data_IF_850952479660
#
_entry.id   IF_850952479660
#
_cell.length_a   1.000
_cell.length_b   1.000
_cell.length_c   1.000
_cell.angle_alpha   90.00
_cell.angle_beta   90.00
_cell.angle_gamma   90.00
#
_symmetry.space_group_name_H-M   'P 1'
#
loop_
_entity.id
_entity.type
_entity.pdbx_description
1 polymer ?
#
# COMPACT_ATOMS: atom_id res chain seq x y z
N UNK A 1 30.97 -20.89 9.60
CA UNK A 1 29.93 -20.23 11.15
C UNK A 1 28.52 -20.36 10.80
N UNK A 2 27.58 -20.57 11.50
CA UNK A 2 26.55 -21.27 11.64
C UNK A 2 25.77 -19.83 11.95
N UNK A 3 25.20 -19.43 11.24
CA UNK A 3 23.86 -18.35 11.20
C UNK A 3 23.20 -18.31 12.34
N UNK A 4 22.81 -17.44 13.22
CA UNK A 4 22.45 -17.52 14.48
C UNK A 4 20.73 -17.24 13.89
N UNK A 5 19.70 -17.82 14.36
CA UNK A 5 18.28 -18.46 14.14
C UNK A 5 17.75 -16.92 13.77
N UNK A 6 16.92 -16.54 13.26
CA UNK A 6 16.22 -15.69 12.87
C UNK A 6 15.15 -15.30 14.24
N UNK A 7 15.38 -14.31 15.19
CA UNK A 7 14.30 -14.78 16.23
C UNK A 7 13.13 -13.90 15.79
N UNK A 8 11.64 -14.55 15.89
CA UNK A 8 10.74 -14.42 15.52
C UNK A 8 10.19 -14.19 16.80
N UNK A 9 9.84 -12.74 16.94
CA UNK A 9 8.93 -12.04 18.24
C UNK A 9 7.33 -12.36 17.72
N UNK A 10 6.12 -13.01 18.12
CA UNK A 10 5.54 -12.64 17.83
C UNK A 10 4.55 -11.50 18.96
N UNK A 11 4.11 -10.49 18.84
CA UNK A 11 2.61 -10.46 19.39
C UNK A 11 1.52 -9.75 18.69
N UNK A 12 0.40 -10.70 18.99
CA UNK A 12 -0.76 -9.87 18.47
C UNK A 12 -1.15 -9.95 17.13
N UNK A 13 -0.61 -9.48 15.98
CA UNK A 13 -0.92 -9.13 15.08
C UNK A 13 0.04 -9.69 14.04
N UNK A 14 -1.06 -10.52 13.03
CA UNK A 14 0.04 -11.35 11.82
C UNK A 14 1.07 -11.03 11.17
N UNK A 15 1.43 -9.92 11.67
CA UNK A 15 3.05 -9.56 11.22
C UNK A 15 4.13 -10.30 11.41
N UNK A 16 5.04 -10.61 10.73
CA UNK A 16 6.53 -11.61 10.86
C UNK A 16 7.25 -10.14 11.39
N UNK A 17 8.02 -10.58 12.22
CA UNK A 17 9.03 -9.79 12.54
C UNK A 17 10.03 -10.52 12.36
N UNK A 18 11.46 -10.14 11.63
CA UNK A 18 12.84 -10.63 11.40
C UNK A 18 13.66 -9.70 11.47
N UNK A 19 14.70 -9.89 12.56
CA UNK A 19 16.24 -9.43 12.53
C UNK A 19 16.79 -10.25 12.44
N UNK A 20 17.35 -9.92 11.15
CA UNK A 20 18.65 -10.68 10.49
C UNK A 20 19.75 -9.97 9.50
N UNK A 21 20.71 -10.37 9.41
CA UNK A 21 21.79 -9.73 8.19
C UNK A 21 20.26 -9.85 6.70
N UNK A 22 20.98 -9.61 5.54
CA UNK A 22 20.12 -9.91 4.40
C UNK A 22 19.84 -10.84 3.64
N UNK A 23 20.53 -11.81 4.00
CA UNK A 23 20.37 -13.48 3.25
C UNK A 23 19.36 -13.81 4.01
N UNK A 24 19.42 -13.94 5.37
CA UNK A 24 18.49 -14.59 6.73
C UNK A 24 17.22 -14.02 6.36
N UNK A 25 16.96 -12.25 5.95
CA UNK A 25 16.06 -11.90 5.57
C UNK A 25 15.01 -12.30 4.21
N UNK A 26 16.04 -13.00 3.39
CA UNK A 26 15.61 -13.41 1.88
C UNK A 26 14.80 -14.84 2.38
N UNK A 27 15.62 -15.41 2.81
CA UNK A 27 15.21 -16.69 3.03
C UNK A 27 14.29 -16.74 4.00
N UNK A 28 13.67 -16.00 4.66
CA UNK A 28 12.47 -15.41 5.74
C UNK A 28 11.51 -15.23 4.89
N UNK A 29 12.09 -14.55 3.66
CA UNK A 29 10.63 -13.94 3.28
C UNK A 29 9.97 -14.98 2.19
N UNK A 30 11.47 -16.08 1.81
CA UNK A 30 11.51 -17.44 0.32
C UNK A 30 10.51 -18.68 1.29
N UNK A 31 9.98 -18.25 2.65
CA UNK A 31 9.95 -19.31 3.52
C UNK A 31 8.32 -18.54 3.69
N UNK A 32 7.84 -17.63 3.53
CA UNK A 32 6.78 -17.48 3.63
C UNK A 32 5.67 -18.61 3.01
N UNK A 33 4.87 -19.31 4.02
CA UNK A 33 3.83 -20.08 2.77
C UNK A 33 2.83 -19.26 2.33
N UNK A 34 2.52 -19.71 0.95
CA UNK A 34 1.47 -19.28 0.00
C UNK A 34 0.05 -19.33 0.86
N UNK A 35 -1.01 -18.71 0.77
CA UNK A 35 -1.94 -19.51 1.33
C UNK A 35 -3.59 -19.49 0.52
N UNK A 36 -2.77 -20.33 -0.63
CA UNK A 36 -3.32 -20.49 -1.98
C UNK A 36 -3.95 -21.86 -1.34
N UNK A 37 -3.49 -22.52 -0.79
CA UNK A 37 -3.46 -24.23 -1.18
C UNK A 37 -4.80 -24.47 -0.05
N UNK A 38 -5.76 -23.21 1.13
CA UNK A 38 -6.75 -23.45 1.84
C UNK A 38 -7.88 -23.31 1.70
N UNK A 39 -7.84 -21.92 0.53
CA UNK A 39 -9.25 -21.39 0.10
C UNK A 39 -10.16 -22.25 -1.04
N UNK A 40 -9.11 -23.37 -1.76
CA UNK A 40 -10.31 -24.16 -2.67
C UNK A 40 -11.22 -25.47 -1.79
N UNK A 41 -10.29 -26.14 -1.13
CA UNK A 41 -10.71 -26.72 -0.69
C UNK A 41 -12.34 -26.47 0.13
N UNK A 42 -12.08 -25.36 1.05
CA UNK A 42 -13.15 -24.75 2.22
C UNK A 42 -14.51 -24.23 1.34
N UNK A 43 -14.12 -23.87 0.41
CA UNK A 43 -15.51 -23.59 -0.94
C UNK A 43 -16.38 -24.71 -1.12
N UNK A 44 -15.62 -25.84 -1.43
CA UNK A 44 -16.35 -27.22 -1.70
C UNK A 44 -16.96 -27.39 -0.41
N UNK A 45 -16.39 -27.85 0.40
CA UNK A 45 -16.97 -28.26 1.75
C UNK A 45 -17.95 -27.53 2.43
N UNK A 46 -17.96 -25.61 1.86
CA UNK A 46 -19.15 -25.08 2.61
C UNK A 46 -20.24 -24.95 1.60
N UNK A 47 -20.15 -25.23 0.15
CA UNK A 47 -21.32 -25.70 -0.61
C UNK A 47 -21.93 -27.06 -0.10
N UNK A 48 -20.94 -27.78 0.41
CA UNK A 48 -21.80 -29.21 0.37
C UNK A 48 -21.88 -29.64 1.80
N UNK A 49 -22.03 -28.56 3.00
CA UNK A 49 -22.23 -28.90 4.08
C UNK A 49 -23.74 -28.68 4.60
N UNK A 50 -24.41 -27.78 3.84
CA UNK A 50 -25.96 -27.41 4.23
C UNK A 50 -27.12 -28.55 3.07
N UNK A 51 -26.21 -29.34 2.14
CA UNK A 51 -26.52 -30.10 1.32
C UNK A 51 -26.88 -31.92 2.23
N UNK A 52 -25.71 -32.04 2.75
CA UNK A 52 -25.36 -32.65 4.05
C UNK A 52 -26.31 -33.13 4.81
N UNK A 53 -26.29 -31.81 5.64
CA UNK A 53 -27.14 -31.69 6.72
C UNK A 53 -28.64 -31.33 6.29
N UNK A 54 -29.55 -31.18 4.91
CA UNK A 54 -30.71 -31.51 4.59
C UNK A 54 -30.66 -32.53 4.71
N UNK A 55 -29.71 -33.43 3.76
CA UNK A 55 -29.85 -34.63 3.68
C UNK A 55 -29.93 -35.88 5.29
N UNK A 56 -29.71 -34.95 6.03
CA UNK A 56 -29.70 -36.05 7.17
C UNK A 56 -30.44 -35.89 7.99
N UNK A 57 -31.24 -34.51 8.31
CA UNK A 57 -32.31 -33.99 8.22
C UNK A 57 -33.83 -34.84 7.81
N UNK A 58 -33.90 -35.03 6.34
CA UNK A 58 -34.76 -35.99 5.62
C UNK A 58 -34.42 -37.33 6.28
N UNK A 59 -33.53 -38.14 6.06
CA UNK A 59 -33.16 -39.33 6.78
C UNK A 59 -33.98 -39.63 8.32
N UNK A 60 -33.04 -38.71 9.22
CA UNK A 60 -33.42 -38.71 10.60
C UNK A 60 -35.07 -38.78 10.61
N UNK A 61 -36.13 -38.00 9.65
CA UNK A 61 -37.04 -37.80 9.31
C UNK A 61 -37.97 -39.33 9.09
N UNK A 62 -37.09 -40.19 8.18
CA UNK A 62 -38.34 -40.93 8.18
C UNK A 62 -37.97 -42.32 9.03
N UNK A 63 -37.14 -42.17 9.89
CA UNK A 63 -36.89 -43.33 10.76
C UNK A 63 -37.84 -42.81 12.38
N UNK A 64 -38.07 -41.71 12.41
CA UNK A 64 -39.20 -41.38 13.57
C UNK A 64 -40.31 -41.36 12.97
N UNK A 65 -41.18 -42.56 13.54
CA UNK A 65 -42.34 -42.57 13.21
C UNK A 65 -43.14 -42.08 14.60
N UNK A 66 -44.20 -41.21 14.21
CA UNK A 66 -44.85 -40.34 15.63
C UNK A 66 -45.66 -38.93 15.24
N UNK A 67 -47.05 -39.14 15.67
CA UNK A 67 -47.62 -37.48 15.66
C UNK A 67 -46.97 -36.61 15.61
N UNK A 68 -45.96 -36.46 16.72
CA UNK A 68 -45.37 -35.39 16.89
C UNK A 68 -43.99 -34.77 15.79
N UNK A 69 -43.63 -35.91 15.24
CA UNK A 69 -42.60 -35.99 13.82
C UNK A 69 -42.61 -34.58 12.84
N UNK A 70 -43.85 -34.79 12.65
CA UNK A 70 -44.03 -33.98 11.20
C UNK A 70 -44.08 -32.52 11.47
N UNK A 71 -44.19 -31.75 12.32
CA UNK A 71 -43.78 -30.53 13.53
C UNK A 71 -43.08 -30.20 13.83
N UNK A 72 -42.16 -31.03 14.53
CA UNK A 72 -40.82 -30.92 14.56
C UNK A 72 -40.04 -31.10 13.35
N UNK A 73 -40.24 -31.90 11.99
CA UNK A 73 -39.81 -31.62 10.71
C UNK A 73 -39.98 -30.44 10.34
N UNK A 74 -40.99 -29.48 10.59
CA UNK A 74 -41.24 -28.14 9.93
C UNK A 74 -40.61 -27.16 10.68
N UNK A 75 -40.30 -27.22 11.61
CA UNK A 75 -39.31 -26.36 12.51
C UNK A 75 -38.35 -26.43 12.50
N UNK A 76 -37.44 -27.88 11.98
CA UNK A 76 -36.08 -28.11 11.94
C UNK A 76 -36.05 -27.61 10.55
N UNK A 77 -36.94 -27.54 9.57
CA UNK A 77 -36.79 -27.14 8.33
C UNK A 77 -36.57 -25.90 8.18
N UNK A 78 -37.12 -25.22 8.62
CA UNK A 78 -37.47 -23.84 8.64
C UNK A 78 -36.11 -23.30 9.20
N UNK A 79 -35.47 -23.44 10.82
CA UNK A 79 -34.83 -23.33 11.42
C UNK A 79 -33.49 -23.65 10.36
N UNK A 80 -33.07 -24.51 9.55
CA UNK A 80 -32.07 -24.73 8.87
C UNK A 80 -32.05 -23.68 7.41
N UNK A 81 -33.22 -23.52 7.41
CA UNK A 81 -33.51 -22.57 6.19
C UNK A 81 -32.68 -21.11 6.32
N UNK A 82 -33.30 -20.64 7.57
CA UNK A 82 -33.07 -19.26 8.34
C UNK A 82 -31.37 -19.48 8.79
N UNK A 83 -30.92 -20.55 9.27
CA UNK A 83 -29.67 -20.81 9.67
C UNK A 83 -28.64 -20.33 8.78
N UNK A 84 -29.16 -21.21 7.21
CA UNK A 84 -28.60 -21.12 5.83
C UNK A 84 -28.80 -19.55 5.54
N UNK A 85 -29.81 -19.27 5.15
CA UNK A 85 -29.85 -17.55 4.91
C UNK A 85 -29.08 -16.62 5.82
N UNK A 86 -29.21 -17.17 7.19
CA UNK A 86 -28.76 -15.68 7.78
C UNK A 86 -26.93 -16.14 7.55
N UNK A 87 -26.34 -17.34 7.42
CA UNK A 87 -25.12 -17.43 7.06
C UNK A 87 -24.64 -17.43 5.93
N UNK A 88 -25.47 -17.35 4.97
CA UNK A 88 -25.83 -16.54 3.65
C UNK A 88 -25.61 -15.34 3.34
N UNK A 89 -26.17 -14.60 4.17
CA UNK A 89 -26.45 -13.15 4.10
C UNK A 89 -25.37 -12.84 5.16
N UNK A 90 -24.72 -13.29 5.40
CA UNK A 90 -23.19 -12.81 6.34
C UNK A 90 -22.00 -13.48 5.39
N UNK A 91 -22.35 -14.03 4.39
CA UNK A 91 -21.10 -14.32 3.58
C UNK A 91 -21.46 -14.42 2.24
N UNK A 92 -22.16 -12.77 1.95
CA UNK A 92 -22.25 -12.41 0.88
C UNK A 92 -20.91 -11.58 1.07
N UNK A 93 -19.87 -11.84 0.43
CA UNK A 93 -18.50 -11.38 0.41
C UNK A 93 -18.07 -11.32 -1.17
N UNK A 94 -18.12 -9.86 -1.76
CA UNK A 94 -17.95 -9.88 -3.16
C UNK A 94 -16.61 -9.91 -3.24
N UNK A 95 -16.07 -10.65 -4.00
CA UNK A 95 -14.72 -11.11 -4.24
C UNK A 95 -14.40 -9.99 -5.96
N UNK A 96 -13.53 -9.58 -6.34
CA UNK A 96 -13.57 -8.46 -7.50
C UNK A 96 -11.89 -9.59 -7.93
N UNK A 97 -13.00 -10.66 -9.30
CA UNK A 97 -11.26 -11.52 -9.87
C UNK A 97 -10.70 -10.23 -10.53
N UNK A 98 -9.38 -11.12 -10.26
CA UNK A 98 -8.57 -9.95 -10.98
C UNK A 98 -7.78 -9.13 -10.01
N UNK A 99 -8.10 -8.74 -8.73
CA UNK A 99 -8.00 -7.46 -7.77
C UNK A 99 -6.35 -8.07 -7.90
N UNK A 100 -5.49 -6.73 -8.53
CA UNK A 100 -3.66 -7.25 -7.87
C UNK A 100 -3.65 -7.51 -6.50
N UNK A 101 -4.76 -7.12 -5.47
CA UNK A 101 -4.49 -7.52 -4.05
C UNK A 101 -4.46 -9.11 -3.85
N UNK A 102 -5.14 -10.01 -4.74
CA UNK A 102 -5.42 -11.46 -5.01
C UNK A 102 -3.72 -12.26 -4.85
N UNK A 103 -2.85 -11.43 -5.54
CA UNK A 103 -1.70 -12.28 -5.76
C UNK A 103 -0.97 -12.04 -3.76
N UNK A 104 -0.88 -13.44 -3.34
CA UNK A 104 -0.37 -13.30 -2.17
C UNK A 104 1.11 -13.13 -1.92
N UNK A 105 1.93 -13.21 -3.09
CA UNK A 105 3.11 -12.64 -2.96
C UNK A 105 3.13 -11.00 -3.28
N UNK A 106 2.42 -10.62 -3.74
CA UNK A 106 2.27 -9.41 -3.59
C UNK A 106 3.74 -8.12 -2.89
N UNK A 107 3.60 -8.44 -1.40
CA UNK A 107 3.86 -7.69 -0.50
C UNK A 107 5.05 -8.06 -0.21
N UNK A 108 5.24 -9.40 -0.14
CA UNK A 108 6.93 -10.02 -0.06
C UNK A 108 7.63 -9.91 -0.74
N UNK A 109 6.88 -10.15 -2.16
CA UNK A 109 7.95 -9.41 -3.56
C UNK A 109 8.62 -8.07 -3.40
N UNK A 110 7.95 -6.94 -3.38
CA UNK A 110 8.32 -5.87 -3.42
C UNK A 110 9.38 -5.64 -2.15
N UNK A 111 9.08 -6.36 -0.94
CA UNK A 111 10.36 -6.33 0.02
C UNK A 111 11.63 -7.25 -0.45
N UNK A 112 11.90 -8.00 -0.98
CA UNK A 112 12.43 -8.92 -1.99
C UNK A 112 13.65 -8.01 -2.78
N UNK A 113 12.60 -7.33 -3.81
CA UNK A 113 13.33 -6.96 -4.99
C UNK A 113 13.74 -5.24 -3.94
N UNK A 114 13.05 -4.36 -3.06
CA UNK A 114 13.72 -3.63 -2.66
C UNK A 114 15.05 -4.42 -2.09
N UNK A 115 14.79 -4.90 -1.26
CA UNK A 115 16.59 -5.43 -0.80
C UNK A 115 17.49 -6.02 -1.61
N UNK A 116 17.08 -6.36 -2.77
CA UNK A 116 18.46 -6.79 -3.80
C UNK A 116 18.87 -5.98 -4.65
N UNK A 117 18.01 -4.81 -4.73
CA UNK A 117 18.48 -3.29 -4.93
C UNK A 117 19.22 -2.85 -4.29
N UNK A 118 18.30 -2.69 -2.75
CA UNK A 118 19.94 -2.19 -1.47
C UNK A 118 20.69 -2.81 -1.36
N UNK A 119 20.95 -4.22 -2.13
CA UNK A 119 22.23 -5.08 -1.49
C UNK A 119 23.96 -4.10 -1.76
N UNK A 120 23.89 -3.60 -2.61
CA UNK A 120 24.94 -2.39 -2.97
C UNK A 120 25.48 -1.35 -1.71
N UNK A 121 23.65 -0.91 -1.40
CA UNK A 121 24.13 0.66 -0.30
C UNK A 121 24.00 -0.21 1.15
N UNK A 122 23.71 -1.65 1.39
CA UNK A 122 23.64 -2.24 2.72
C UNK A 122 25.45 -2.36 3.50
N UNK A 123 24.84 -1.82 4.37
CA UNK A 123 26.31 -2.51 5.19
C UNK A 123 26.72 -3.64 5.19
N UNK A 124 27.83 -4.79 5.03
CA UNK A 124 27.87 -6.12 4.84
C UNK A 124 27.33 -6.56 6.27
N UNK A 125 26.92 -7.60 6.85
CA UNK A 125 26.42 -8.38 7.85
C UNK A 125 25.61 -7.49 8.93
N UNK A 126 24.99 -6.37 8.77
CA UNK A 126 24.25 -5.55 9.29
C UNK A 126 23.09 -5.89 9.20
N UNK A 127 22.57 -5.95 10.26
CA UNK A 127 21.31 -6.74 10.78
C UNK A 127 19.97 -5.52 10.04
N UNK A 128 19.31 -6.27 9.34
CA UNK A 128 18.16 -5.20 8.95
C UNK A 128 16.61 -5.82 9.95
N UNK A 129 16.21 -4.69 10.57
CA UNK A 129 15.26 -4.80 10.88
C UNK A 129 13.52 -5.14 10.07
N UNK A 130 13.24 -5.97 9.88
CA UNK A 130 12.14 -6.43 8.85
C UNK A 130 10.70 -6.40 9.35
N UNK A 131 9.89 -5.56 9.73
CA UNK A 131 8.17 -6.14 10.26
C UNK A 131 7.57 -6.19 9.18
N UNK A 132 7.04 -7.00 8.46
CA UNK A 132 6.02 -7.14 7.19
C UNK A 132 4.45 -8.10 7.41
N UNK A 133 3.97 -7.77 7.06
CA UNK A 133 2.34 -8.54 6.99
C UNK A 133 2.38 -8.83 5.70
N UNK A 134 2.42 -10.32 5.27
CA UNK A 134 2.61 -10.86 3.99
C UNK A 134 1.21 -10.34 3.14
N UNK A 135 0.36 -10.92 4.12
CA UNK A 135 -1.71 -10.90 3.50
C UNK A 135 -1.88 -9.57 3.81
N UNK A 136 -2.89 -8.95 3.10
CA UNK A 136 -3.95 -8.04 3.52
C UNK A 136 -4.75 -8.73 4.21
N UNK A 137 -5.69 -8.02 4.97
CA UNK A 137 -6.34 -8.31 6.43
C UNK A 137 -7.91 -8.39 5.12
N UNK A 138 -8.65 -9.44 5.72
CA UNK A 138 -9.89 -10.01 4.96
C UNK A 138 -10.77 -8.63 4.48
N UNK A 139 -10.75 -7.67 5.20
CA UNK A 139 -11.83 -6.37 4.91
C UNK A 139 -11.00 -5.73 4.99
N UNK A 140 -9.61 -5.52 4.74
CA UNK A 140 -8.75 -4.53 4.55
C UNK A 140 -8.65 -3.99 3.54
N UNK A 141 -7.37 -2.35 3.32
CA UNK A 141 -7.11 -1.98 2.29
C UNK A 141 -6.04 -3.22 1.45
N UNK A 142 -6.05 -3.03 0.22
CA UNK A 142 -5.61 -4.42 -0.67
C UNK A 142 -6.26 -5.87 -0.71
N UNK A 143 -7.37 -5.97 -0.03
CA UNK A 143 -7.85 -7.29 -0.21
C UNK A 143 -9.17 -7.14 -1.22
N UNK A 144 -9.14 -8.14 -2.26
CA UNK A 144 -9.99 -8.13 -3.37
C UNK A 144 -11.71 -8.60 -2.55
N UNK A 145 -11.35 -9.07 -1.25
CA UNK A 145 -12.79 -9.30 -0.53
C UNK A 145 -13.68 -8.09 0.47
N UNK A 146 -14.60 -7.83 -0.08
CA UNK A 146 -15.59 -6.72 0.13
C UNK A 146 -16.91 -7.07 0.83
N UNK A 147 -17.23 -6.46 2.19
CA UNK A 147 -18.16 -6.51 2.79
C UNK A 147 -19.05 -5.71 1.97
N UNK A 148 -19.94 -6.38 1.26
CA UNK A 148 -21.57 -6.00 0.63
C UNK A 148 -22.34 -5.24 2.08
N UNK A 149 -21.93 -4.13 2.21
CA UNK A 149 -22.66 -3.28 3.44
C UNK A 149 -23.53 -2.47 2.94
N UNK A 150 -24.87 -2.36 3.11
CA UNK A 150 -25.70 -1.64 2.32
C UNK A 150 -26.20 -0.36 3.40
N UNK A 151 -25.14 -0.05 3.83
CA UNK A 151 -25.09 1.05 4.97
C UNK A 151 -25.10 2.37 3.54
N UNK A 152 -25.83 3.23 3.97
CA UNK A 152 -26.29 4.82 3.64
C UNK A 152 -24.87 5.43 3.58
N UNK A 153 -24.13 5.55 4.32
CA UNK A 153 -23.17 6.30 4.96
C UNK A 153 -21.71 5.60 4.77
N UNK A 154 -20.81 6.05 4.43
CA UNK A 154 -19.41 5.83 3.72
C UNK A 154 -18.78 5.50 5.38
N UNK A 155 -18.04 4.48 5.72
CA UNK A 155 -17.25 3.80 6.40
C UNK A 155 -15.97 4.88 6.29
N UNK A 156 -15.54 4.42 8.04
CA UNK A 156 -14.04 5.73 8.04
C UNK A 156 -13.35 4.99 6.94
N UNK A 157 -12.43 5.62 6.96
CA UNK A 157 -11.44 5.41 6.13
C UNK A 157 -10.08 4.60 6.65
N UNK A 158 -9.88 3.63 6.33
CA UNK A 158 -8.75 2.36 6.31
C UNK A 158 -7.70 2.07 6.81
N UNK A 159 -6.84 2.41 7.20
CA UNK A 159 -5.37 2.19 7.49
C UNK A 159 -4.79 0.85 7.62
N UNK A 160 -4.04 0.03 7.10
CA UNK A 160 -3.31 -1.10 6.81
C UNK A 160 -1.95 -0.58 6.56
N UNK A 161 -0.97 -0.78 7.29
CA UNK A 161 0.59 -0.44 7.82
C UNK A 161 0.69 -1.97 7.55
N UNK A 162 1.73 -2.00 6.62
CA UNK A 162 2.11 -3.34 6.39
C UNK A 162 3.44 -3.57 6.14
N UNK A 163 4.50 -2.86 5.77
CA UNK A 163 5.38 -2.78 5.97
C UNK A 163 6.27 -1.59 6.81
N UNK A 164 7.41 -1.94 7.76
CA UNK A 164 8.52 -1.49 8.17
C UNK A 164 9.42 -2.01 8.19
N UNK A 165 10.89 -1.66 7.58
CA UNK A 165 12.02 -1.91 7.16
C UNK A 165 13.04 -0.79 7.50
N UNK A 166 13.63 -1.19 8.93
CA UNK A 166 14.70 -0.42 9.04
C UNK A 166 16.74 -1.07 8.97
N UNK A 167 17.26 -0.27 8.48
CA UNK A 167 18.79 -0.44 8.22
C UNK A 167 19.48 0.32 8.26
N UNK A 168 20.90 0.32 8.30
CA UNK A 168 22.00 1.33 7.94
C UNK A 168 22.91 0.69 6.65
N UNK A 169 22.67 1.85 6.03
CA UNK A 169 23.59 2.04 5.26
C UNK A 169 24.83 2.13 4.76
N UNK A 170 26.05 1.93 3.94
CA UNK A 170 27.51 1.89 3.70
C UNK A 170 27.68 3.69 4.39
N UNK A 171 27.26 4.35 3.62
CA UNK A 171 27.57 5.92 4.03
C UNK A 171 27.15 6.46 5.78
N UNK A 172 26.65 5.22 6.14
CA UNK A 172 26.67 5.13 8.11
C UNK A 172 25.13 5.70 8.12
N UNK A 173 24.01 6.23 7.03
CA UNK A 173 22.89 6.78 7.34
C UNK A 173 21.86 5.38 7.89
N UNK A 174 21.13 6.06 8.30
CA UNK A 174 19.82 4.83 8.95
C UNK A 174 18.56 5.29 8.01
N UNK A 175 18.45 3.95 7.39
CA UNK A 175 17.39 3.91 6.29
C UNK A 175 15.99 3.43 7.26
N UNK A 176 15.09 4.00 6.87
CA UNK A 176 13.35 3.59 7.50
C UNK A 176 12.46 3.50 6.35
N UNK A 177 11.86 2.42 5.60
CA UNK A 177 11.04 2.34 4.89
C UNK A 177 9.87 1.94 5.15
N UNK A 178 9.15 2.61 5.03
CA UNK A 178 7.58 2.14 5.22
C UNK A 178 6.52 2.06 4.67
N UNK A 179 5.50 1.03 4.92
CA UNK A 179 4.44 1.21 3.67
C UNK A 179 3.15 0.77 4.09
N UNK A 180 1.87 1.68 3.63
CA UNK A 180 0.98 1.70 4.16
C UNK A 180 -0.46 2.41 2.85
N UNK A 181 -1.08 1.03 3.03
CA UNK A 181 -2.54 0.82 1.94
C UNK A 181 -3.36 1.57 2.71
N UNK A 182 -4.51 2.35 1.93
CA UNK A 182 -5.41 3.35 3.09
C UNK A 182 -6.13 3.23 1.73
N UNK A 183 -7.68 2.81 2.23
CA UNK A 183 -8.97 2.31 1.68
C UNK A 183 -9.66 3.22 1.89
N UNK A 184 -10.17 4.19 0.69
CA UNK A 184 -11.33 5.18 1.10
C UNK A 184 -12.63 5.08 0.05
N UNK A 185 -13.64 5.02 0.92
CA UNK A 185 -15.17 4.57 0.30
C UNK A 185 -15.72 5.50 0.17
N UNK A 186 -15.98 5.85 -1.20
CA UNK A 186 -16.76 7.22 -1.35
C UNK A 186 -18.55 6.56 -2.17
N UNK A 187 -19.24 7.29 -1.70
CA UNK A 187 -20.45 6.85 -1.54
C UNK A 187 -21.24 8.32 -3.16
N UNK A 188 -21.95 7.73 -3.48
CA UNK A 188 -22.03 8.34 -4.60
C UNK A 188 -23.44 7.83 -5.04
N UNK A 189 -24.61 9.09 -4.98
CA UNK A 189 -26.00 9.08 -4.90
C UNK A 189 -26.69 9.48 -6.75
N UNK A 190 -26.99 8.92 -7.44
CA UNK A 190 -27.55 8.95 -8.33
C UNK A 190 -27.97 10.70 -8.62
N UNK A 191 -28.08 11.18 -9.29
CA UNK A 191 -28.44 12.64 -9.87
C UNK A 191 -30.31 12.52 -9.62
N UNK A 192 -30.75 13.52 -9.65
CA UNK A 192 -32.29 13.76 -9.72
C UNK A 192 -32.85 12.57 -10.79
N UNK A 193 -32.60 13.00 -12.06
CA UNK A 193 -33.11 12.57 -13.06
C UNK A 193 -32.61 10.69 -14.07
N UNK A 194 -31.55 10.14 -12.55
CA UNK A 194 -31.18 8.88 -13.23
C UNK A 194 -32.40 7.65 -13.55
N UNK A 195 -32.45 6.69 -13.72
CA UNK A 195 -33.02 5.74 -13.50
C UNK A 195 -32.73 5.00 -12.25
N UNK A 196 -33.75 4.74 -11.34
CA UNK A 196 -33.72 4.37 -9.82
C UNK A 196 -32.80 5.05 -8.95
N UNK A 197 -33.09 5.25 -7.70
CA UNK A 197 -32.40 6.05 -6.23
C UNK A 197 -31.36 5.26 -5.71
N UNK A 198 -29.95 4.55 -6.85
CA UNK A 198 -29.44 3.42 -6.78
C UNK A 198 -28.17 4.02 -5.65
N UNK A 199 -27.68 3.95 -4.98
CA UNK A 199 -26.47 4.19 -4.08
C UNK A 199 -25.62 3.23 -4.31
N UNK A 200 -24.26 4.31 -4.48
CA UNK A 200 -23.09 3.51 -5.69
C UNK A 200 -22.19 3.45 -4.90
N UNK A 201 -21.24 2.59 -3.77
CA UNK A 201 -20.50 2.69 -3.47
C UNK A 201 -19.28 2.70 -4.49
N UNK A 202 -18.11 3.87 -4.22
CA UNK A 202 -16.59 3.18 -4.77
C UNK A 202 -15.87 2.85 -3.63
N UNK A 203 -15.04 2.39 -3.83
CA UNK A 203 -13.81 2.25 -2.72
C UNK A 203 -12.43 2.18 -3.71
N UNK A 204 -11.58 3.15 -2.91
CA UNK A 204 -10.28 3.14 -3.80
C UNK A 204 -8.69 3.16 -2.54
N UNK A 205 -8.75 2.50 -2.95
CA UNK A 205 -7.17 1.70 -2.44
C UNK A 205 -5.83 2.59 -2.71
N UNK A 206 -5.05 3.02 -2.10
CA UNK A 206 -3.97 3.56 -2.29
C UNK A 206 -2.61 3.51 -1.18
N UNK A 207 -2.20 3.31 -2.13
CA UNK A 207 -0.52 2.69 -0.94
C UNK A 207 0.44 3.76 -0.66
N UNK A 208 0.68 4.37 0.06
CA UNK A 208 1.36 5.16 0.80
C UNK A 208 3.06 4.29 0.68
N UNK A 209 4.03 5.13 0.17
CA UNK A 209 5.50 4.64 0.56
C UNK A 209 6.07 6.07 1.45
N UNK A 210 6.70 5.26 2.63
CA UNK A 210 7.49 6.72 3.06
C UNK A 210 9.16 5.75 3.29
N UNK A 211 9.91 7.41 2.85
CA UNK A 211 11.53 6.75 2.99
C UNK A 211 11.74 7.68 4.25
N UNK A 212 12.27 7.23 5.01
CA UNK A 212 13.33 8.14 6.07
C UNK A 212 14.35 7.92 5.98
N UNK A 213 15.14 9.20 6.14
CA UNK A 213 16.87 9.15 6.34
C UNK A 213 17.40 10.05 7.06
N UNK A 214 18.01 9.24 8.18
CA UNK A 214 18.57 9.86 9.29
C UNK A 214 20.33 9.67 8.82
N UNK A 215 20.58 10.74 8.44
CA UNK A 215 22.56 11.08 8.80
C UNK A 215 22.58 12.02 9.97
N UNK A 216 24.49 11.55 9.59
CA UNK A 216 25.19 12.68 10.55
C UNK A 216 25.04 13.52 10.32
N UNK A 217 25.11 15.02 11.35
CA UNK A 217 25.24 16.39 10.70
C UNK A 217 26.67 16.55 10.56
N UNK A 218 27.84 15.79 11.45
CA UNK A 218 28.72 16.37 10.65
C UNK A 218 29.39 15.88 8.82
N UNK A 219 28.33 15.04 8.22
CA UNK A 219 28.86 14.42 7.07
C UNK A 219 27.76 15.66 6.11
N UNK A 220 26.91 16.35 6.19
CA UNK A 220 25.92 17.00 6.43
C UNK A 220 25.32 18.00 6.73
N UNK A 221 26.36 19.18 7.08
CA UNK A 221 26.05 20.18 7.80
C UNK A 221 25.17 21.21 7.41
N UNK A 222 25.30 21.49 5.83
CA UNK A 222 24.13 22.25 5.36
C UNK A 222 22.47 21.99 4.43
N UNK A 223 22.24 20.47 5.77
CA UNK A 223 21.38 19.84 5.49
C UNK A 223 19.97 20.76 5.90
N UNK A 224 20.51 21.72 7.36
CA UNK A 224 19.11 22.04 7.83
C UNK A 224 19.39 23.40 7.06
N UNK A 225 19.98 24.21 6.43
CA UNK A 225 19.83 25.12 5.17
C UNK A 225 18.99 24.41 3.97
N UNK A 226 18.99 23.45 3.41
CA UNK A 226 18.40 23.14 1.95
C UNK A 226 16.91 23.88 2.42
N UNK A 227 16.36 24.36 1.59
CA UNK A 227 14.81 24.80 1.27
C UNK A 227 14.20 23.84 0.87
N UNK A 228 12.81 24.07 1.01
CA UNK A 228 12.12 22.80 0.47
C UNK A 228 11.97 22.77 -0.69
N UNK A 229 12.08 24.20 -1.22
CA UNK A 229 11.61 24.31 -2.99
C UNK A 229 13.07 23.45 -3.74
N UNK A 230 13.88 23.96 -3.54
CA UNK A 230 15.27 23.27 -3.87
C UNK A 230 15.31 21.85 -4.01
N UNK A 231 14.76 21.22 -2.49
CA UNK A 231 15.28 19.69 -2.45
C UNK A 231 13.49 19.29 -2.91
N UNK A 232 12.50 19.50 -3.56
CA UNK A 232 11.79 19.22 -4.68
C UNK A 232 12.10 19.32 -5.89
N UNK A 233 12.88 19.75 -5.99
CA UNK A 233 13.42 20.09 -7.53
C UNK A 233 14.40 18.71 -7.60
N UNK A 234 14.98 18.48 -6.58
CA UNK A 234 15.38 17.03 -6.71
C UNK A 234 14.68 15.64 -6.44
N UNK A 235 13.71 15.98 -6.84
CA UNK A 235 12.28 14.69 -6.42
C UNK A 235 12.28 14.10 -7.26
N UNK A 236 12.60 13.04 -8.35
CA UNK A 236 12.08 12.54 -9.27
C UNK A 236 11.52 11.13 -9.16
N UNK A 237 10.12 10.87 -9.55
CA UNK A 237 8.85 10.00 -9.34
C UNK A 237 8.74 9.17 -10.42
N UNK A 238 8.57 7.89 -10.61
CA UNK A 238 7.62 7.09 -11.83
C UNK A 238 6.74 7.59 -11.92
N UNK A 239 6.45 7.42 -13.41
CA UNK A 239 4.52 7.80 -13.92
C UNK A 239 3.84 7.13 -12.73
N UNK A 240 2.80 7.21 -12.59
CA UNK A 240 2.01 6.88 -10.94
C UNK A 240 2.24 6.67 -10.03
N UNK A 241 3.12 7.96 -9.24
CA UNK A 241 3.76 8.21 -8.44
C UNK A 241 3.34 9.26 -7.94
N UNK A 242 3.08 9.70 -7.11
CA UNK A 242 2.65 11.13 -7.01
C UNK A 242 3.11 11.51 -5.51
N UNK A 243 3.83 12.85 -5.18
CA UNK A 243 4.39 13.39 -4.07
C UNK A 243 3.07 13.57 -3.21
N UNK A 244 3.20 12.94 -1.97
CA UNK A 244 2.23 13.84 -1.10
C UNK A 244 2.95 14.41 -0.05
N UNK A 245 4.43 14.21 0.87
CA UNK A 245 5.04 14.67 1.67
C UNK A 245 6.57 14.99 1.40
N UNK A 246 6.91 15.89 1.78
CA UNK A 246 8.17 16.01 1.71
C UNK A 246 8.77 16.67 3.11
N UNK A 247 9.64 16.30 3.82
CA UNK A 247 10.10 17.17 5.34
C UNK A 247 11.86 17.04 5.70
N UNK A 248 11.93 17.72 5.40
CA UNK A 248 13.87 18.31 6.30
C UNK A 248 13.75 18.74 7.34
N UNK A 249 14.44 18.35 8.35
CA UNK A 249 14.71 18.14 9.55
C UNK A 249 16.07 18.38 10.20
N UNK A 250 16.86 19.39 10.01
CA UNK A 250 18.60 18.84 10.74
C UNK A 250 19.01 17.89 9.93
N UNK A 251 19.14 16.93 10.40
CA UNK A 251 19.83 15.71 10.14
C UNK A 251 18.72 14.73 8.67
N UNK A 252 17.61 14.96 9.18
CA UNK A 252 16.40 13.58 8.53
C UNK A 252 16.01 14.57 7.35
N UNK A 253 15.58 13.59 6.87
CA UNK A 253 14.62 13.68 5.43
C UNK A 253 13.77 12.59 5.46
N UNK A 254 12.55 13.12 5.23
CA UNK A 254 11.67 11.89 5.21
C UNK A 254 10.80 12.82 3.81
N UNK A 255 10.55 11.50 2.71
CA UNK A 255 9.72 11.78 2.17
C UNK A 255 9.19 10.49 1.58
N UNK A 256 7.41 11.39 0.94
CA UNK A 256 6.52 10.14 1.38
C UNK A 256 5.57 10.29 0.04
N UNK A 257 5.47 9.40 -0.77
CA UNK A 257 4.83 9.19 -1.87
C UNK A 257 3.65 8.61 -1.74
N UNK A 258 2.70 8.56 -2.84
CA UNK A 258 1.17 7.62 -2.98
C UNK A 258 1.46 7.17 -4.24
N UNK A 259 1.38 5.69 -4.21
CA UNK A 259 0.65 4.46 -5.55
C UNK A 259 -0.75 4.67 -5.56
N UNK A 260 -1.40 4.80 -6.88
CA UNK A 260 -2.39 4.29 -7.20
C UNK A 260 -2.65 2.58 -6.87
N UNK A 261 -4.04 2.07 -6.70
CA UNK A 261 -4.86 1.01 -6.40
C UNK A 261 -3.77 -0.38 -7.23
N UNK A 262 -3.64 0.24 -8.46
CA UNK A 262 -2.98 -1.03 -9.75
C UNK A 262 -1.54 -1.42 -9.35
N UNK A 263 -1.06 -0.55 -8.31
CA UNK A 263 0.28 -0.98 -8.11
C UNK A 263 0.71 -2.22 -7.87
N UNK A 264 1.86 -2.61 -8.78
CA UNK A 264 2.85 -3.96 -8.72
C UNK A 264 4.04 -3.62 -7.86
N UNK A 265 4.54 -5.05 -7.57
CA UNK A 265 5.44 -5.01 -7.08
C UNK A 265 6.64 -4.71 -8.19
N UNK A 266 6.37 -5.09 -9.42
CA UNK A 266 7.67 -5.00 -10.94
C UNK A 266 6.41 -5.06 -11.42
N UNK A 267 6.96 -4.40 -12.76
CA UNK A 267 6.25 -4.01 -13.88
C UNK A 267 6.88 -5.11 -15.13
N UNK A 268 6.41 -5.89 -15.54
CA UNK A 268 7.20 -6.36 -16.95
C UNK A 268 6.97 -5.12 -17.78
N UNK A 269 8.00 -5.21 -18.95
CA UNK A 269 8.15 -4.24 -20.37
C UNK A 269 6.85 -4.16 -20.59
N UNK A 270 5.69 -5.07 -21.12
CA UNK A 270 5.20 -5.31 -22.13
C UNK A 270 3.90 -5.05 -21.72
N UNK A 271 3.55 -5.23 -19.77
CA UNK A 271 1.99 -5.04 -19.13
C UNK A 271 1.78 -3.45 -19.00
N UNK A 272 0.49 -3.51 -19.17
CA UNK A 272 -0.48 -2.30 -18.56
C UNK A 272 0.21 -1.27 -17.62
N UNK A 273 0.09 -0.04 -17.98
CA UNK A 273 0.44 1.30 -16.88
C UNK A 273 0.01 1.26 -15.58
N UNK A 274 0.71 -0.08 -14.94
CA UNK A 274 0.37 -0.05 -13.47
C UNK A 274 1.87 0.93 -12.91
N UNK A 275 1.72 1.17 -11.29
CA UNK A 275 2.62 1.96 -10.66
C UNK A 275 3.74 0.32 -10.42
N UNK A 276 4.89 0.93 -10.84
CA UNK A 276 5.64 -0.71 -10.14
C UNK A 276 6.75 0.67 -9.10
N UNK A 277 5.83 -0.33 -7.86
CA UNK A 277 6.71 -0.28 -6.61
C UNK A 277 7.79 -0.19 -6.07
N UNK A 278 8.66 -1.08 -6.81
CA UNK A 278 10.08 -1.27 -6.56
C UNK A 278 10.66 -0.15 -7.08
N UNK A 279 10.16 0.40 -8.35
CA UNK A 279 11.19 1.53 -9.07
C UNK A 279 10.68 3.04 -8.24
N UNK A 280 9.15 3.28 -7.73
CA UNK A 280 9.00 3.96 -7.06
C UNK A 280 10.28 3.77 -5.42
N UNK A 281 10.07 2.79 -4.86
CA UNK A 281 10.89 2.98 -3.87
C UNK A 281 12.79 3.12 -4.49
N UNK A 282 13.08 2.94 -5.56
CA UNK A 282 14.46 3.09 -5.39
C UNK A 282 14.68 4.36 -6.31
N UNK A 283 13.63 4.84 -6.84
CA UNK A 283 13.79 6.70 -6.83
C UNK A 283 12.98 7.59 -6.18
N UNK A 284 12.51 7.04 -5.46
CA UNK A 284 12.42 7.71 -3.53
C UNK A 284 13.93 7.93 -3.10
N UNK A 285 14.37 6.76 -2.83
CA UNK A 285 16.26 6.93 -2.43
C UNK A 285 16.63 7.63 -2.97
N UNK A 286 16.92 7.63 -4.61
CA UNK A 286 17.69 8.29 -5.17
C UNK A 286 17.53 9.90 -5.20
N UNK A 287 16.09 9.98 -4.99
CA UNK A 287 15.78 11.61 -4.76
C UNK A 287 16.43 12.04 -3.63
N UNK A 288 16.70 11.12 -2.19
CA UNK A 288 16.78 11.56 -1.16
C UNK A 288 18.55 11.62 -1.45
N UNK A 289 19.37 10.78 -1.65
CA UNK A 289 20.36 10.57 -1.75
C UNK A 289 21.28 12.58 -2.98
N UNK A 290 19.99 12.69 -3.78
CA UNK A 290 19.91 13.89 -4.54
C UNK A 290 19.97 15.02 -4.19
N UNK A 291 19.02 15.29 -2.57
CA UNK A 291 18.81 16.26 -1.97
C UNK A 291 19.95 16.42 -1.14
N UNK A 292 20.64 15.45 -0.33
CA UNK A 292 22.34 15.34 0.60
C UNK A 292 23.01 15.57 -0.55
N UNK A 293 23.39 15.51 -1.34
CA UNK A 293 24.13 15.81 -2.83
C UNK A 293 24.05 17.84 -2.75
N UNK A 294 22.79 17.72 -3.14
CA UNK A 294 22.50 19.56 -3.22
C UNK A 294 22.53 20.13 -1.94
N UNK A 295 22.42 19.75 -0.59
CA UNK A 295 23.05 19.94 0.27
C UNK A 295 24.50 20.38 0.83
N UNK A 296 25.09 19.82 0.26
CA UNK A 296 27.03 19.92 -0.42
C UNK A 296 27.10 21.10 -0.80
N UNK A 297 26.31 21.04 -2.11
CA UNK A 297 26.69 21.84 -2.85
C UNK A 297 26.01 23.47 -2.73
N UNK A 298 27.10 24.35 -2.14
CA UNK A 298 26.06 25.24 -1.92
C UNK A 298 25.40 26.10 -3.67
N UNK A 299 24.62 26.96 -3.32
CA UNK A 299 23.54 27.39 -4.69
C UNK A 299 24.87 28.42 -5.17
N UNK A 300 25.36 28.15 -6.30
CA UNK A 300 26.06 29.44 -6.82
C UNK A 300 25.02 30.67 -6.96
N UNK A 301 25.53 32.15 -6.54
CA UNK A 301 25.19 33.20 -6.33
C UNK A 301 24.19 33.28 -7.34
N UNK A 302 23.19 33.51 -7.39
CA UNK A 302 22.62 34.08 -7.99
C UNK A 302 22.85 35.42 -8.50
N UNK A 303 23.34 35.45 -9.85
CA UNK A 303 23.71 37.21 -10.58
C UNK A 303 22.29 37.69 -10.47
N UNK A 304 22.62 38.71 -9.28
CA UNK A 304 21.27 39.59 -9.76
C UNK A 304 20.93 39.96 -11.21
N UNK A 305 19.38 39.98 -11.23
CA UNK A 305 19.10 40.09 -12.27
C UNK A 305 19.25 42.05 -12.80
N UNK A 306 20.23 42.12 -14.18
CA UNK A 306 20.66 43.37 -14.29
C UNK A 306 19.69 44.41 -14.63
N UNK A 307 19.69 44.64 -14.21
CA UNK A 307 18.44 46.12 -13.70
C UNK A 307 17.93 46.24 -15.52
N UNK A 308 16.75 45.66 -15.69
CA UNK A 308 16.43 46.24 -16.89
C UNK A 308 16.33 47.68 -17.11
N UNK A 309 17.53 48.33 -18.07
CA UNK A 309 17.78 49.90 -18.23
C UNK A 309 15.95 49.87 -19.24
N UNK A 310 15.36 50.18 -18.37
CA UNK A 310 13.92 50.92 -18.66
C UNK A 310 14.41 51.53 -19.93
N UNK A 311 14.42 51.63 -21.33
CA UNK A 311 14.64 52.75 -21.85
C UNK A 311 14.00 53.62 -22.27
N UNK A 312 13.40 54.78 -21.43
CA UNK A 312 13.17 55.66 -21.55
C UNK A 312 12.33 56.89 -23.04
N UNK A 313 11.99 56.04 -23.96
CA UNK A 313 11.75 56.36 -25.03
C UNK A 313 10.99 57.71 -24.85
N UNK A 314 12.44 58.74 -24.82
CA UNK A 314 12.43 59.86 -26.00
C UNK A 314 10.75 60.11 -26.78
N UNK A 315 9.94 60.87 -26.05
CA UNK A 315 8.60 61.36 -26.59
C UNK A 315 9.57 62.86 -26.45
N UNK A 316 10.36 63.19 -27.60
CA UNK A 316 10.82 64.67 -27.26
C UNK A 316 10.95 64.94 -28.99
N UNK A 317 9.74 65.96 -29.31
CA UNK A 317 9.82 66.80 -30.97
C UNK A 317 8.89 66.31 -32.03
N UNK A 318 7.93 66.44 -31.95
CA UNK A 318 7.60 66.85 -33.25
C UNK A 318 6.46 67.67 -33.04
N UNK A 319 6.34 68.86 -33.15
CA UNK A 319 6.08 70.37 -33.03
C UNK A 319 7.44 71.11 -34.06
N UNK A 320 6.46 71.81 -35.31
CA UNK A 320 6.96 72.62 -36.50
C UNK A 320 6.77 72.14 -37.85
N UNK A 321 6.17 72.87 -38.68
CA UNK A 321 6.14 72.91 -40.29
C UNK A 321 5.98 72.13 -41.19
N UNK A 322 4.44 72.18 -41.67
CA UNK A 322 4.36 72.53 -43.01
C UNK A 322 2.92 73.24 -43.25
N UNK A 323 2.59 74.44 -43.52
CA UNK A 323 2.11 75.09 -44.62
C UNK A 323 0.90 74.76 -44.81
#
# INVERSE_FOLDING_TARGET
MAAAPAKVIAPTSKALVVEAPMLGVLDAMEAIPSPLRFQGLGRVLWILGPLVGVGLGLYYGTILEGAGSTVAKGVFLVSAILLWLRYELRSFRFHADGHPGDDPRRRSELVVRVLRRLREDLVPGAPIRLRIRPHPRDKGPGSSTFPLTFKKTAPPDQLDPWLQLETRLRDGAHLRLTAVERRRVKVSKAGPNGPRRRIKLKEYDTLFLEARLRVKAKRHPQLATLSEDRAREAVRLPPGAKLHRLRIRGGHLRLRIQLDESWRPVIPKDAPAAPDASRAVTMMLLSLYQMLHLARTPEAPRAHPKPSHRREKSRRRRRVQSR
#
